data_IF_288844805983
#
_entry.id   IF_288844805983
#
_cell.length_a   1.000
_cell.length_b   1.000
_cell.length_c   1.000
_cell.angle_alpha   90.00
_cell.angle_beta   90.00
_cell.angle_gamma   90.00
#
_symmetry.space_group_name_H-M   'P 1'
#
loop_
_entity.id
_entity.type
_entity.pdbx_description
1 polymer ?
#
# COMPACT_ATOMS: atom_id res chain seq x y z
N UNK A 1 53.33 29.92 -14.52
CA UNK A 1 52.29 29.14 -15.14
C UNK A 1 51.86 28.14 -14.21
N UNK A 2 50.95 27.79 -14.84
CA UNK A 2 49.89 26.82 -14.25
C UNK A 2 49.91 25.54 -13.98
N UNK A 3 49.43 24.80 -12.38
CA UNK A 3 49.00 23.18 -12.64
C UNK A 3 47.66 22.96 -11.62
N UNK A 4 46.70 24.09 -11.77
CA UNK A 4 45.85 23.40 -10.83
C UNK A 4 45.03 21.86 -11.58
N UNK A 5 45.57 21.56 -10.01
CA UNK A 5 44.48 19.88 -10.59
C UNK A 5 42.66 20.14 -10.70
N UNK A 6 42.68 20.55 -11.84
CA UNK A 6 41.05 20.38 -11.81
C UNK A 6 40.57 19.06 -11.32
N UNK A 7 39.59 18.91 -10.10
CA UNK A 7 38.72 17.84 -9.51
C UNK A 7 37.85 18.08 -11.29
N UNK A 8 37.54 16.28 -11.55
CA UNK A 8 36.43 16.09 -12.23
C UNK A 8 35.54 15.86 -10.94
N UNK A 9 34.63 16.76 -11.32
CA UNK A 9 33.38 16.58 -10.40
C UNK A 9 32.50 16.46 -11.83
N UNK A 10 32.91 15.08 -12.62
CA UNK A 10 31.33 14.26 -13.30
C UNK A 10 30.43 14.79 -13.05
N UNK A 11 29.58 15.64 -13.98
CA UNK A 11 28.32 16.20 -13.79
C UNK A 11 27.38 14.95 -12.92
N UNK A 12 26.87 14.87 -11.85
CA UNK A 12 25.95 13.71 -11.77
C UNK A 12 24.40 14.19 -11.93
N UNK A 13 24.28 15.47 -12.47
CA UNK A 13 22.94 15.91 -12.87
C UNK A 13 21.91 15.01 -13.92
N UNK A 14 23.05 14.47 -14.45
CA UNK A 14 22.29 13.83 -15.92
C UNK A 14 20.99 12.67 -15.71
N UNK A 15 21.83 12.22 -14.39
CA UNK A 15 20.55 10.66 -13.55
C UNK A 15 19.59 11.13 -13.56
N UNK A 16 18.83 12.57 -13.12
CA UNK A 16 17.76 13.17 -12.48
C UNK A 16 17.12 13.80 -13.28
N UNK A 17 17.49 13.48 -14.94
CA UNK A 17 16.75 13.98 -16.11
C UNK A 17 14.85 14.43 -15.74
N UNK A 18 14.55 14.32 -14.99
CA UNK A 18 12.76 13.74 -14.76
C UNK A 18 12.40 13.39 -15.35
N UNK A 19 12.85 12.22 -15.80
CA UNK A 19 12.42 11.19 -16.65
C UNK A 19 11.49 10.36 -15.23
N UNK A 20 10.12 10.09 -15.81
CA UNK A 20 9.70 8.91 -15.05
C UNK A 20 10.03 7.65 -15.12
N UNK A 21 9.88 7.05 -13.94
CA UNK A 21 10.21 5.94 -13.61
C UNK A 21 9.02 4.59 -13.32
N UNK A 22 8.74 3.53 -13.37
CA UNK A 22 8.10 2.99 -12.96
C UNK A 22 8.45 1.62 -11.92
N UNK A 23 8.03 1.27 -11.18
CA UNK A 23 8.41 0.97 -9.82
C UNK A 23 7.35 0.04 -9.54
N UNK A 24 7.70 -1.44 -9.73
CA UNK A 24 6.52 -2.49 -9.29
C UNK A 24 7.36 -3.04 -8.17
N UNK A 25 6.33 -3.27 -6.36
CA UNK A 25 6.81 -3.85 -5.44
C UNK A 25 5.31 -4.86 -5.68
N UNK A 26 6.40 -6.17 -5.34
CA UNK A 26 5.22 -7.79 -5.28
C UNK A 26 4.60 -7.88 -6.71
N UNK A 27 4.96 -7.47 -7.44
CA UNK A 27 4.45 -8.24 -8.80
C UNK A 27 4.68 -9.69 -8.87
N UNK A 28 5.79 -10.00 -8.63
CA UNK A 28 6.14 -11.21 -8.76
C UNK A 28 6.33 -11.43 -7.39
N UNK A 29 6.36 -11.32 -6.50
CA UNK A 29 6.25 -11.82 -4.84
C UNK A 29 5.17 -10.88 -4.16
N UNK A 30 4.30 -11.29 -4.47
CA UNK A 30 3.12 -10.10 -3.40
C UNK A 30 3.77 -10.09 -2.13
N UNK A 31 3.16 -8.93 -1.44
CA UNK A 31 3.33 -8.64 0.25
C UNK A 31 2.64 -9.66 0.69
N UNK A 32 2.48 -10.35 1.89
CA UNK A 32 1.12 -10.91 2.15
C UNK A 32 1.09 -10.62 3.52
N UNK A 33 -0.60 -10.67 3.66
CA UNK A 33 -0.91 -10.09 5.18
C UNK A 33 -1.98 -11.10 5.49
N UNK A 34 -2.15 -11.47 6.37
CA UNK A 34 -3.38 -12.08 7.38
C UNK A 34 -4.27 -11.58 8.06
N UNK A 35 -5.22 -11.15 7.34
CA UNK A 35 -6.49 -9.81 7.99
C UNK A 35 -7.89 -10.68 8.07
N UNK A 36 -8.21 -10.54 9.24
CA UNK A 36 -9.67 -11.17 9.23
C UNK A 36 -10.75 -9.53 8.98
N UNK A 37 -12.08 -10.22 8.15
CA UNK A 37 -12.82 -8.87 8.27
C UNK A 37 -14.34 -9.36 8.09
N UNK A 38 -15.34 -8.51 7.62
CA UNK A 38 -16.38 -9.10 7.25
C UNK A 38 -16.88 -7.88 6.33
N UNK A 39 -18.17 -8.13 5.82
CA UNK A 39 -18.72 -7.39 5.12
C UNK A 39 -20.61 -7.37 5.71
N UNK A 40 -20.73 -6.08 6.53
CA UNK A 40 -21.90 -5.71 7.58
C UNK A 40 -23.27 -5.87 6.74
N UNK A 41 -22.97 -5.72 5.54
CA UNK A 41 -24.04 -5.46 4.62
C UNK A 41 -24.58 -6.47 3.76
N UNK A 42 -23.72 -7.80 3.99
CA UNK A 42 -24.15 -8.73 2.57
C UNK A 42 -25.13 -10.24 3.27
N UNK A 43 -25.44 -10.53 2.21
CA UNK A 43 -26.44 -11.35 2.68
C UNK A 43 -25.96 -12.88 2.41
N UNK A 44 -25.02 -13.48 1.85
CA UNK A 44 -24.02 -14.90 2.34
C UNK A 44 -23.31 -15.10 3.16
N UNK A 45 -22.19 -15.84 2.91
CA UNK A 45 -21.13 -16.10 4.54
C UNK A 45 -20.00 -15.18 4.50
N UNK A 46 -20.20 -13.87 3.76
CA UNK A 46 -18.84 -12.97 3.82
C UNK A 46 -19.33 -11.70 5.31
N UNK A 47 -20.92 -12.12 5.68
CA UNK A 47 -21.30 -10.85 6.89
C UNK A 47 -21.10 -11.81 7.71
N UNK A 48 -20.26 -12.90 8.03
CA UNK A 48 -19.89 -13.77 9.40
C UNK A 48 -18.25 -13.15 9.39
N UNK A 49 -18.44 -13.02 10.40
CA UNK A 49 -16.33 -12.70 10.69
C UNK A 49 -15.62 -13.88 10.51
N UNK A 50 -14.13 -13.03 9.70
CA UNK A 50 -14.15 -14.26 8.43
C UNK A 50 -12.63 -13.66 8.00
N UNK A 51 -11.63 -14.73 7.58
CA UNK A 51 -10.31 -13.99 7.19
C UNK A 51 -9.75 -14.39 5.65
N UNK A 52 -8.69 -13.36 5.22
CA UNK A 52 -8.01 -14.09 3.87
C UNK A 52 -6.32 -13.76 4.64
N UNK A 53 -5.58 -14.61 3.46
CA UNK A 53 -4.69 -14.28 3.10
C UNK A 53 -4.59 -13.57 2.03
N UNK A 54 -4.41 -12.14 2.02
CA UNK A 54 -4.51 -11.23 1.15
C UNK A 54 -2.67 -10.71 0.48
N UNK A 55 -3.30 -10.81 -0.92
CA UNK A 55 -1.29 -11.07 -1.67
C UNK A 55 -1.71 -9.47 -2.57
N UNK A 56 -0.84 -8.28 -2.04
CA UNK A 56 -0.90 -7.10 -2.28
C UNK A 56 0.25 -6.98 -3.27
N UNK A 57 0.13 -6.10 -4.30
CA UNK A 57 1.16 -5.44 -5.26
C UNK A 57 1.11 -3.78 -5.37
N UNK A 58 2.08 -3.20 -5.63
CA UNK A 58 1.66 -1.78 -5.52
C UNK A 58 2.90 -1.63 -6.93
N UNK A 59 2.31 -0.79 -7.75
CA UNK A 59 2.95 0.30 -8.77
C UNK A 59 2.76 1.43 -8.85
N UNK A 60 4.39 2.41 -8.68
CA UNK A 60 4.76 3.44 -8.30
C UNK A 60 5.00 4.14 -9.90
N UNK A 61 4.63 5.49 -10.04
CA UNK A 61 5.46 5.64 -11.18
C UNK A 61 5.89 7.01 -10.34
N UNK A 62 6.82 7.44 -10.67
CA UNK A 62 7.65 8.63 -10.28
C UNK A 62 9.11 9.25 -10.76
N UNK A 63 9.91 10.48 -10.52
CA UNK A 63 10.88 10.99 -11.01
C UNK A 63 11.90 10.04 -9.64
N UNK A 64 13.35 9.81 -10.24
CA UNK A 64 14.23 9.53 -9.44
C UNK A 64 14.56 10.59 -8.55
N UNK A 65 15.19 10.50 -6.88
CA UNK A 65 15.17 11.35 -6.31
C UNK A 65 16.95 11.36 -6.02
N UNK A 66 17.45 11.80 -5.32
CA UNK A 66 18.80 12.12 -5.07
C UNK A 66 19.57 11.01 -4.51
N UNK A 67 18.70 10.13 -3.98
CA UNK A 67 19.02 9.03 -3.04
C UNK A 67 19.27 8.19 -3.94
N UNK A 68 18.48 8.21 -5.29
CA UNK A 68 18.90 7.03 -6.24
C UNK A 68 17.63 6.22 -6.57
N UNK A 69 16.37 6.43 -5.95
CA UNK A 69 15.43 5.54 -6.28
C UNK A 69 14.02 6.69 -6.00
N UNK A 70 13.08 6.04 -6.72
CA UNK A 70 11.67 6.68 -7.21
C UNK A 70 11.24 6.76 -5.46
N UNK A 71 11.02 5.39 -4.49
CA UNK A 71 10.77 5.81 -3.48
C UNK A 71 11.59 4.56 -2.52
N UNK A 72 11.49 4.51 -1.25
CA UNK A 72 12.25 3.52 -0.29
C UNK A 72 10.68 2.60 0.11
N UNK A 73 11.15 1.31 -0.55
CA UNK A 73 10.18 0.26 -0.39
C UNK A 73 9.70 -0.11 1.07
N UNK A 74 10.30 0.38 2.30
CA UNK A 74 9.85 0.45 3.49
C UNK A 74 8.92 1.09 3.72
N UNK A 75 8.52 2.15 3.09
CA UNK A 75 7.97 3.21 3.46
C UNK A 75 6.37 2.55 2.99
N UNK A 76 6.54 1.37 1.77
CA UNK A 76 5.70 1.23 1.22
C UNK A 76 4.93 -0.12 1.87
N UNK A 77 6.03 -1.47 2.21
CA UNK A 77 6.04 -2.52 3.18
C UNK A 77 5.01 -2.22 4.52
N UNK A 78 5.53 -0.53 5.69
CA UNK A 78 5.18 -0.05 6.08
C UNK A 78 3.72 0.63 6.73
N UNK A 79 3.08 0.92 5.38
CA UNK A 79 1.80 0.99 4.58
C UNK A 79 0.91 -0.24 5.24
N UNK A 80 1.25 -1.08 4.33
CA UNK A 80 1.01 -2.43 4.27
C UNK A 80 0.43 -3.27 5.60
N UNK A 81 1.77 -3.45 6.17
CA UNK A 81 1.91 -4.08 7.49
C UNK A 81 1.04 -3.82 8.76
N UNK A 82 0.70 -2.65 8.68
CA UNK A 82 -0.44 -2.08 9.29
C UNK A 82 -1.48 -2.53 9.39
N UNK A 83 -2.06 -3.87 7.94
CA UNK A 83 -3.36 -3.98 7.96
C UNK A 83 -3.20 -5.69 8.90
N UNK A 84 -1.51 -5.99 8.73
CA UNK A 84 -1.48 -7.32 9.35
C UNK A 84 -1.84 -8.28 10.27
N UNK A 85 -2.27 -9.07 11.00
CA UNK A 85 -3.22 -9.53 11.90
C UNK A 85 -3.96 -8.53 12.76
N UNK A 86 -4.48 -7.59 11.67
CA UNK A 86 -5.51 -6.88 12.21
C UNK A 86 -7.12 -7.61 11.46
N UNK A 87 -8.30 -6.87 11.86
CA UNK A 87 -9.68 -7.54 11.73
C UNK A 87 -10.21 -5.54 11.30
N UNK A 88 -10.36 -5.74 9.82
CA UNK A 88 -10.80 -4.88 8.91
C UNK A 88 -12.36 -4.67 9.15
N UNK A 89 -13.54 -3.71 9.48
CA UNK A 89 -14.51 -3.16 9.89
C UNK A 89 -14.68 -2.04 8.97
N UNK A 90 -16.10 -1.98 8.74
CA UNK A 90 -16.71 -0.81 8.37
C UNK A 90 -17.21 0.55 9.28
N UNK A 91 -17.16 1.43 9.42
CA UNK A 91 -17.29 2.58 10.56
C UNK A 91 -18.89 1.87 10.74
N UNK A 92 -19.08 1.91 12.19
CA UNK A 92 -20.75 1.56 12.32
C UNK A 92 -20.94 0.07 12.78
N UNK A 93 -19.75 -0.51 12.30
CA UNK A 93 -19.90 -1.88 12.72
C UNK A 93 -19.39 -2.66 13.90
N UNK A 94 -20.81 -3.29 14.97
CA UNK A 94 -20.90 -3.44 16.27
C UNK A 94 -19.63 -4.61 16.46
N UNK A 95 -19.08 -5.03 15.62
CA UNK A 95 -17.72 -5.59 16.59
C UNK A 95 -16.82 -4.93 16.54
N UNK A 96 -16.52 -3.44 16.21
CA UNK A 96 -15.60 -2.39 16.77
C UNK A 96 -15.81 -2.47 18.04
N UNK A 97 -16.76 -2.04 18.80
CA UNK A 97 -17.04 -2.05 20.19
C UNK A 97 -17.08 -3.23 20.70
N UNK A 98 -16.97 -4.39 20.33
CA UNK A 98 -17.05 -5.94 20.68
C UNK A 98 -15.66 -6.24 21.11
N UNK A 99 -14.85 -5.52 20.32
CA UNK A 99 -13.10 -6.04 20.48
C UNK A 99 -12.82 -4.78 21.28
N UNK A 100 -13.31 -3.17 21.99
CA UNK A 100 -13.22 -2.65 22.59
C UNK A 100 -13.08 -2.98 23.88
N UNK A 101 -14.29 -4.01 24.10
CA UNK A 101 -14.93 -4.19 24.96
C UNK A 101 -13.72 -5.36 25.75
N UNK A 102 -13.27 -6.00 25.14
CA UNK A 102 -12.67 -7.31 25.13
C UNK A 102 -11.01 -6.94 25.24
N UNK A 103 -10.95 -5.41 25.67
CA UNK A 103 -9.33 -5.30 25.29
C UNK A 103 -8.51 -4.87 24.12
N UNK A 104 -9.12 -5.66 23.06
CA UNK A 104 -8.34 -5.86 22.08
C UNK A 104 -8.90 -4.38 20.82
N UNK A 105 -8.81 -3.59 21.25
CA UNK A 105 -9.32 -2.20 20.65
C UNK A 105 -7.99 -2.24 19.10
N UNK A 106 -6.90 -2.62 19.79
CA UNK A 106 -6.10 -2.49 19.13
C UNK A 106 -5.37 -3.15 17.66
N UNK A 107 -6.04 -4.28 17.82
CA UNK A 107 -6.32 -5.40 16.80
C UNK A 107 -7.11 -4.54 15.80
N UNK A 108 -8.11 -3.53 15.79
CA UNK A 108 -9.07 -3.46 14.70
C UNK A 108 -8.45 -2.46 13.39
N UNK A 109 -8.73 -2.62 12.20
CA UNK A 109 -8.77 -1.30 11.46
C UNK A 109 -10.50 -0.77 11.17
N UNK A 110 -10.39 0.83 11.09
CA UNK A 110 -11.90 0.97 10.87
C UNK A 110 -11.83 1.50 9.64
N UNK A 111 -12.32 1.17 8.68
CA UNK A 111 -12.67 1.74 7.33
C UNK A 111 -13.99 2.38 7.53
N UNK A 112 -14.37 3.95 6.14
CA UNK A 112 -15.17 4.52 6.14
C UNK A 112 -16.47 3.38 5.06
N UNK A 113 -15.98 2.55 4.17
CA UNK A 113 -16.15 1.17 3.61
C UNK A 113 -16.12 0.13 3.80
N UNK A 114 -17.47 -0.58 3.50
CA UNK A 114 -17.16 -2.18 3.40
C UNK A 114 -15.68 -2.83 3.33
N UNK A 115 -15.46 -2.97 4.03
CA UNK A 115 -13.72 -3.90 3.80
C UNK A 115 -13.59 -4.85 2.44
N UNK A 116 -14.12 -4.92 1.65
CA UNK A 116 -13.94 -5.63 0.19
C UNK A 116 -12.33 -5.04 -0.25
N UNK A 117 -11.67 -6.18 -1.14
CA UNK A 117 -10.41 -5.82 -2.41
C UNK A 117 -10.73 -4.92 -2.76
N UNK A 118 -12.03 -4.23 -3.60
CA UNK A 118 -11.68 -3.34 -4.12
C UNK A 118 -12.05 -1.58 -3.40
N UNK A 119 -12.44 -2.06 -2.12
CA UNK A 119 -12.05 -0.54 -1.23
C UNK A 119 -10.44 -1.01 -0.38
N UNK A 120 -10.42 -1.67 -0.45
CA UNK A 120 -9.07 -2.39 0.42
C UNK A 120 -7.65 -1.19 -0.83
N UNK A 121 -8.23 -1.30 -1.91
CA UNK A 121 -7.23 -1.11 -3.11
C UNK A 121 -7.48 0.63 -2.96
N UNK A 122 -8.44 0.95 -3.57
CA UNK A 122 -8.31 2.90 -3.17
C UNK A 122 -8.30 2.96 -1.94
N UNK A 123 -8.15 2.78 -0.72
CA UNK A 123 -7.71 2.91 0.65
C UNK A 123 -6.02 2.96 0.59
N UNK A 124 -5.47 2.06 -0.04
CA UNK A 124 -3.97 1.57 0.12
C UNK A 124 -3.37 2.68 -0.91
N UNK A 125 -3.90 3.03 -1.69
CA UNK A 125 -3.51 4.17 -3.02
C UNK A 125 -3.32 5.11 -2.28
N UNK A 126 -4.51 5.22 -1.87
CA UNK A 126 -4.74 7.26 -1.48
C UNK A 126 -3.90 6.92 0.63
N UNK A 127 -3.54 5.93 1.11
CA UNK A 127 -2.63 6.31 1.86
C UNK A 127 -1.38 6.02 2.07
N UNK A 128 -1.02 5.53 0.56
CA UNK A 128 0.68 5.59 0.47
C UNK A 128 0.73 6.73 -0.43
N UNK A 129 -0.39 7.15 -1.93
CA UNK A 129 -0.37 8.47 -1.78
C UNK A 129 0.14 9.92 -1.28
N UNK A 130 -0.73 9.73 0.33
CA UNK A 130 -0.17 10.76 1.62
C UNK A 130 1.16 10.73 2.09
N UNK A 131 1.82 9.58 1.67
CA UNK A 131 2.71 9.22 2.65
C UNK A 131 4.21 9.51 1.47
N UNK A 132 4.45 9.24 0.72
CA UNK A 132 5.02 8.98 -0.83
C UNK A 132 5.47 10.37 -1.15
N UNK A 133 6.82 10.51 -1.42
CA UNK A 133 7.19 12.19 -1.65
C UNK A 133 6.79 12.51 -2.89
N UNK A 134 6.27 13.87 -3.29
CA UNK A 134 5.74 14.80 -4.32
C UNK A 134 6.64 14.46 -5.09
N UNK A 135 7.51 13.30 -5.30
CA UNK A 135 8.23 13.22 -6.99
C UNK A 135 7.69 12.08 -7.40
N UNK A 136 6.44 11.34 -6.77
CA UNK A 136 5.13 10.24 -6.91
C UNK A 136 4.63 11.07 -7.97
N UNK A 137 4.05 10.47 -8.98
CA UNK A 137 3.07 11.22 -10.00
C UNK A 137 1.56 9.96 -9.78
N UNK A 138 2.05 8.65 -9.49
CA UNK A 138 1.02 7.42 -9.92
C UNK A 138 1.13 6.54 -8.90
N UNK A 139 0.15 5.91 -8.04
CA UNK A 139 0.15 4.81 -6.84
C UNK A 139 -1.10 4.31 -8.23
N UNK A 140 -1.02 2.62 -7.65
CA UNK A 140 -1.61 2.23 -7.87
C UNK A 140 -1.61 0.84 -7.22
N UNK A 141 -2.27 0.14 -6.53
CA UNK A 141 -2.62 -1.40 -5.50
C UNK A 141 -3.38 -2.26 -5.62
N UNK A 142 -2.92 -3.20 -6.50
CA UNK A 142 -3.80 -4.62 -6.71
C UNK A 142 -3.76 -5.55 -5.32
N UNK A 143 -4.94 -5.43 -4.77
CA UNK A 143 -5.50 -6.24 -3.82
C UNK A 143 -6.01 -7.74 -3.88
N UNK A 144 -5.85 -8.79 -3.62
CA UNK A 144 -6.22 -10.33 -4.05
C UNK A 144 -6.30 -10.80 -3.05
N UNK A 145 -7.41 -11.70 -2.88
CA UNK A 145 -8.06 -12.68 -2.21
C UNK A 145 -7.49 -13.88 -2.14
N UNK A 146 -6.79 -14.31 -1.84
CA UNK A 146 -6.86 -16.04 -2.16
C UNK A 146 -7.07 -16.27 -3.80
N UNK A 147 -6.41 -16.49 -4.69
CA UNK A 147 -6.16 -16.93 -6.26
C UNK A 147 -7.94 -16.58 -6.65
N UNK A 148 -8.68 -16.55 -6.05
CA UNK A 148 -10.43 -16.65 -6.82
C UNK A 148 -10.58 -15.12 -6.99
N UNK A 149 -9.88 -13.83 -6.16
CA UNK A 149 -10.57 -12.57 -6.51
C UNK A 149 -9.37 -11.71 -6.44
N UNK A 150 -9.45 -10.77 -8.02
CA UNK A 150 -8.06 -9.96 -8.21
C UNK A 150 -8.80 -8.56 -8.35
N UNK A 151 -8.12 -7.44 -7.80
CA UNK A 151 -8.88 -6.27 -8.23
C UNK A 151 -7.52 -5.25 -9.06
N UNK A 152 -8.17 -4.71 -10.08
CA UNK A 152 -7.14 -4.22 -10.96
C UNK A 152 -7.60 -2.68 -11.43
N UNK A 153 -6.90 -1.76 -10.94
CA UNK A 153 -7.65 -0.40 -11.54
C UNK A 153 -7.30 -0.27 -13.15
N UNK A 154 -8.47 0.11 -13.70
CA UNK A 154 -8.43 0.32 -15.29
C UNK A 154 -8.32 1.71 -15.07
N UNK A 155 -7.00 1.92 -15.46
CA UNK A 155 -6.19 3.42 -16.16
C UNK A 155 -5.70 3.71 -17.22
#
# INVERSE_FOLDING_TARGET
MPGVASSEHGDRSSLFNGSEQVLSIGSDRPIRISTGHRLLHHEGKCSRPHGHNYEIAVTITGTLREEGWVVDKGVVTDVIEQWDHRFLLEQGDPLIDAFEQSGDSGATVVLDHPPTAEVMGVVLENRLSDQLPASVSEVDVVVSETSELQTHSSR
#
